data_IF_349852093949
#
_entry.id   IF_349852093949
#
_cell.length_a   1.000
_cell.length_b   1.000
_cell.length_c   1.000
_cell.angle_alpha   90.00
_cell.angle_beta   90.00
_cell.angle_gamma   90.00
#
_symmetry.space_group_name_H-M   'P 1'
#
loop_
_entity.id
_entity.type
_entity.pdbx_description
1 polymer ?
#
# COMPACT_ATOMS: atom_id res chain seq x y z
N UNK A 1 -8.49 19.59 16.70
CA UNK A 1 -8.31 20.52 15.30
C UNK A 1 -9.99 19.34 14.57
N UNK A 2 -10.93 20.47 14.00
CA UNK A 2 -11.66 19.51 13.20
C UNK A 2 -10.93 19.65 11.93
N UNK A 3 -10.83 18.31 11.63
CA UNK A 3 -10.82 18.27 9.90
C UNK A 3 -10.95 18.65 9.17
N UNK A 4 -10.50 19.20 8.08
CA UNK A 4 -11.69 19.21 6.64
C UNK A 4 -11.59 18.72 5.41
N UNK A 5 -12.13 18.75 4.77
CA UNK A 5 -12.81 17.86 3.43
C UNK A 5 -13.43 19.06 2.37
N UNK A 6 -12.57 19.33 1.31
CA UNK A 6 -12.84 19.86 0.50
C UNK A 6 -13.42 19.12 -1.07
N UNK A 7 -14.58 18.89 -1.35
CA UNK A 7 -15.34 18.36 -2.20
C UNK A 7 -15.60 19.26 -3.79
N UNK A 8 -15.18 18.86 -5.06
CA UNK A 8 -14.89 19.39 -5.78
C UNK A 8 -15.76 18.66 -6.83
N UNK A 9 -16.92 19.13 -7.86
CA UNK A 9 -17.54 18.52 -8.63
C UNK A 9 -18.02 19.17 -9.58
N UNK A 10 -18.56 19.48 -10.74
CA UNK A 10 -19.39 20.84 -11.54
C UNK A 10 -20.89 20.30 -11.61
N UNK A 11 -21.05 18.66 -11.04
CA UNK A 11 -22.49 18.28 -11.03
C UNK A 11 -23.21 18.85 -9.60
N UNK A 12 -23.54 19.90 -9.45
CA UNK A 12 -24.70 20.52 -8.54
C UNK A 12 -25.67 19.45 -7.71
N UNK A 13 -26.25 18.48 -8.50
CA UNK A 13 -27.09 17.36 -7.91
C UNK A 13 -25.91 16.62 -6.92
N UNK A 14 -25.33 15.68 -7.45
CA UNK A 14 -24.23 14.98 -6.98
C UNK A 14 -23.41 16.05 -5.44
N UNK A 15 -23.28 17.21 -5.81
CA UNK A 15 -22.33 17.96 -4.38
C UNK A 15 -23.76 18.29 -3.50
N UNK A 16 -24.95 18.77 -4.15
CA UNK A 16 -26.07 18.47 -3.47
C UNK A 16 -26.37 17.26 -2.31
N UNK A 17 -26.66 16.16 -2.81
CA UNK A 17 -26.72 14.90 -2.02
C UNK A 17 -25.56 14.50 -1.46
N UNK A 18 -24.30 14.55 -1.60
CA UNK A 18 -23.64 14.62 -1.02
C UNK A 18 -23.32 15.39 0.81
N UNK A 19 -23.63 16.79 0.70
CA UNK A 19 -23.97 17.98 0.96
C UNK A 19 -25.23 17.39 1.75
N UNK A 20 -26.17 16.72 1.79
CA UNK A 20 -26.89 16.29 2.44
C UNK A 20 -27.02 15.07 3.40
N UNK A 21 -26.45 14.18 2.85
CA UNK A 21 -26.03 13.22 3.19
C UNK A 21 -24.73 13.55 4.68
N UNK A 22 -24.19 14.01 4.20
CA UNK A 22 -22.92 14.56 5.17
C UNK A 22 -23.93 15.42 6.48
N UNK A 23 -24.67 16.30 6.32
CA UNK A 23 -25.54 16.53 7.30
C UNK A 23 -26.45 15.67 8.69
N UNK A 24 -27.06 14.44 8.02
CA UNK A 24 -27.34 13.55 8.71
C UNK A 24 -26.67 12.41 9.47
N UNK A 25 -25.28 13.15 9.41
CA UNK A 25 -24.03 11.89 10.26
C UNK A 25 -23.30 12.77 11.01
N UNK A 26 -23.50 13.04 12.08
CA UNK A 26 -21.51 12.82 13.21
C UNK A 26 -20.99 12.56 12.30
N UNK A 27 -20.20 13.14 11.56
CA UNK A 27 -18.98 13.28 11.20
C UNK A 27 -17.78 13.47 12.04
N UNK A 28 -16.76 13.23 11.66
CA UNK A 28 -15.28 13.81 12.63
C UNK A 28 -14.87 15.03 11.69
N UNK A 29 -15.23 15.45 10.53
CA UNK A 29 -14.28 16.41 9.86
C UNK A 29 -15.73 17.25 9.12
N UNK A 30 -15.72 18.91 8.76
CA UNK A 30 -15.88 19.54 8.16
C UNK A 30 -16.01 19.16 6.26
N UNK A 31 -16.80 19.51 6.08
CA UNK A 31 -17.14 18.89 4.70
C UNK A 31 -17.35 21.02 3.83
N UNK A 32 -16.43 21.20 2.88
CA UNK A 32 -16.70 22.23 2.07
C UNK A 32 -17.25 21.53 0.49
N UNK A 33 -17.90 22.43 -0.18
CA UNK A 33 -18.06 22.49 -1.33
C UNK A 33 -18.06 23.33 -2.60
N UNK A 34 -17.49 23.51 -3.41
CA UNK A 34 -16.69 23.73 -4.90
C UNK A 34 -17.38 23.50 -5.84
N UNK A 35 -17.39 24.15 -7.02
CA UNK A 35 -18.28 23.79 -8.28
C UNK A 35 -16.80 23.33 -9.36
N UNK A 36 -15.52 23.59 -8.94
CA UNK A 36 -14.67 24.28 -10.01
C UNK A 36 -13.38 23.76 -9.32
N UNK A 37 -12.24 23.39 -10.54
CA UNK A 37 -11.11 23.30 -10.23
C UNK A 37 -10.12 24.49 -9.58
N UNK A 38 -10.67 25.82 -10.38
CA UNK A 38 -10.35 27.24 -10.30
C UNK A 38 -10.66 27.76 -8.70
N UNK A 39 -12.28 27.32 -8.54
CA UNK A 39 -12.56 27.38 -6.66
C UNK A 39 -11.84 26.75 -5.43
N UNK A 40 -11.26 25.47 -6.00
CA UNK A 40 -11.15 24.52 -4.96
C UNK A 40 -9.54 25.21 -5.02
N UNK A 41 -8.72 25.23 -5.86
CA UNK A 41 -7.32 26.15 -5.55
C UNK A 41 -7.33 27.35 -4.75
N UNK A 42 -8.38 28.59 -5.22
CA UNK A 42 -8.55 29.26 -4.45
C UNK A 42 -8.62 29.14 -2.97
N UNK A 43 -9.74 27.79 -2.75
CA UNK A 43 -9.99 27.46 -1.43
C UNK A 43 -8.83 27.25 -0.73
N UNK A 44 -8.06 26.08 -1.33
CA UNK A 44 -6.59 25.79 -0.92
C UNK A 44 -5.97 26.45 -0.52
N UNK A 45 -5.47 28.03 -1.60
CA UNK A 45 -4.51 28.88 -1.46
C UNK A 45 -4.88 29.42 0.16
N UNK A 46 -6.43 29.84 0.88
CA UNK A 46 -6.89 30.75 1.81
C UNK A 46 -7.31 29.86 2.98
N UNK A 47 -6.97 28.28 2.84
CA UNK A 47 -7.57 27.77 4.23
C UNK A 47 -6.91 25.95 4.03
N UNK A 48 -6.81 25.69 5.30
CA UNK A 48 -5.88 24.41 5.54
C UNK A 48 -6.90 22.99 5.39
N UNK A 49 -6.81 22.24 4.35
CA UNK A 49 -7.73 21.29 4.40
C UNK A 49 -6.70 19.73 4.48
N UNK A 50 -7.42 18.80 4.91
CA UNK A 50 -6.74 17.56 5.27
C UNK A 50 -6.57 16.54 4.13
N UNK A 51 -7.78 16.48 3.39
CA UNK A 51 -8.36 16.22 2.21
C UNK A 51 -8.97 16.51 1.15
N UNK A 52 -8.92 16.72 -0.44
CA UNK A 52 -9.56 16.99 -1.43
C UNK A 52 -10.45 15.49 -1.98
N UNK A 53 -11.32 15.98 -2.25
CA UNK A 53 -12.23 14.63 -3.41
C UNK A 53 -12.48 15.83 -4.66
N UNK A 54 -12.43 15.21 -5.29
CA UNK A 54 -12.57 15.75 -6.66
C UNK A 54 -13.02 14.78 -7.79
N UNK A 55 -14.33 15.43 -8.08
CA UNK A 55 -14.58 14.60 -9.59
C UNK A 55 -13.50 14.37 -10.88
N UNK A 56 -13.51 13.53 -11.37
CA UNK A 56 -12.49 13.27 -12.86
C UNK A 56 -12.73 14.27 -14.13
N UNK A 57 -14.01 14.67 -14.17
CA UNK A 57 -14.65 15.00 -15.50
C UNK A 57 -15.29 16.25 -15.13
N UNK A 58 -14.37 17.20 -14.97
CA UNK A 58 -14.79 18.59 -15.04
C UNK A 58 -14.47 19.32 -16.28
N UNK A 59 -15.18 20.46 -16.69
CA UNK A 59 -14.56 21.75 -17.53
C UNK A 59 -13.42 22.34 -17.29
N UNK A 60 -12.56 22.36 -18.36
CA UNK A 60 -11.60 23.38 -18.01
C UNK A 60 -10.46 23.01 -17.37
N UNK A 61 -10.32 22.55 -16.75
CA UNK A 61 -9.35 21.57 -15.86
C UNK A 61 -10.20 20.35 -14.69
N UNK A 62 -9.87 19.30 -15.44
CA UNK A 62 -10.28 18.42 -15.50
C UNK A 62 -9.12 18.07 -13.49
N UNK A 63 -9.90 16.60 -12.73
CA UNK A 63 -9.45 16.14 -11.33
C UNK A 63 -8.25 15.63 -11.67
N UNK A 64 -7.76 14.81 -12.52
CA UNK A 64 -6.79 14.73 -12.58
C UNK A 64 -5.31 15.81 -12.70
N UNK A 65 -5.57 17.00 -13.57
CA UNK A 65 -4.97 18.00 -13.31
C UNK A 65 -5.05 18.59 -12.19
N UNK A 66 -5.74 18.58 -11.91
CA UNK A 66 -6.19 19.64 -10.54
C UNK A 66 -5.37 18.65 -9.33
N UNK A 67 -5.61 17.45 -9.39
CA UNK A 67 -4.94 16.27 -7.81
C UNK A 67 -3.40 16.70 -8.08
N UNK A 68 -3.19 16.44 -9.57
CA UNK A 68 -1.80 16.95 -9.92
C UNK A 68 -1.04 17.62 -9.26
N UNK A 69 -1.60 18.96 -9.63
CA UNK A 69 -0.99 20.06 -8.95
C UNK A 69 -1.23 20.23 -7.32
N UNK A 70 -2.54 19.50 -6.39
CA UNK A 70 -1.94 19.36 -5.58
C UNK A 70 -1.48 18.71 -4.87
N UNK A 71 -1.07 17.63 -5.43
CA UNK A 71 -0.06 16.92 -5.24
C UNK A 71 1.51 17.37 -5.37
N UNK A 72 1.62 18.36 -5.96
CA UNK A 72 2.83 19.52 -6.13
C UNK A 72 2.99 20.28 -4.91
N UNK A 73 1.66 21.22 -5.00
CA UNK A 73 2.04 22.95 -4.25
C UNK A 73 1.36 22.59 -2.64
N UNK A 74 0.43 21.34 -2.08
CA UNK A 74 -0.08 20.98 -1.43
C UNK A 74 0.17 19.24 -0.77
N UNK A 75 1.56 19.08 -0.66
CA UNK A 75 1.64 17.18 -0.56
C UNK A 75 1.40 16.82 0.69
N UNK A 76 0.80 17.42 2.04
CA UNK A 76 0.47 17.14 2.59
C UNK A 76 -1.17 16.81 2.69
N UNK A 77 -1.93 17.28 1.81
CA UNK A 77 -3.28 17.21 1.14
C UNK A 77 -3.67 15.79 1.14
N UNK A 78 -4.91 15.19 1.53
CA UNK A 78 -4.70 13.65 0.88
C UNK A 78 -5.83 13.74 -0.39
N UNK A 79 -5.91 12.66 -1.44
CA UNK A 79 -6.48 13.12 -2.70
C UNK A 79 -7.42 11.91 -3.36
N UNK A 80 -8.59 12.21 -2.96
CA UNK A 80 -9.57 11.45 -3.60
C UNK A 80 -10.02 11.60 -5.49
N UNK A 81 -10.14 10.52 -6.04
CA UNK A 81 -11.01 10.81 -6.76
C UNK A 81 -11.87 10.18 -6.90
N UNK A 82 -13.61 11.10 -7.53
CA UNK A 82 -14.98 10.80 -7.89
C UNK A 82 -15.03 10.73 -9.00
N UNK A 83 -15.33 9.00 -9.62
CA UNK A 83 -15.20 8.79 -11.32
C UNK A 83 -16.74 8.20 -11.67
N UNK A 84 -17.09 8.02 -12.47
CA UNK A 84 -18.34 7.39 -13.13
C UNK A 84 -18.08 6.04 -13.45
N UNK A 85 -18.37 4.87 -13.66
CA UNK A 85 -18.74 3.91 -13.98
C UNK A 85 -17.32 3.68 -15.20
N UNK A 86 -17.55 4.38 -16.60
CA UNK A 86 -16.84 3.97 -17.16
C UNK A 86 -15.02 4.02 -16.45
N UNK A 87 -14.59 4.92 -16.02
CA UNK A 87 -13.29 4.98 -15.46
C UNK A 87 -12.47 4.49 -14.78
N UNK A 88 -13.06 3.30 -13.79
CA UNK A 88 -12.73 2.60 -12.95
C UNK A 88 -11.82 1.12 -13.74
N UNK A 89 -12.23 0.75 -14.96
CA UNK A 89 -10.95 0.18 -15.68
C UNK A 89 -9.54 0.49 -15.51
N UNK A 90 -9.01 1.41 -15.52
CA UNK A 90 -7.71 1.92 -15.10
C UNK A 90 -7.38 2.71 -14.57
N UNK A 91 -7.96 2.22 -13.04
CA UNK A 91 -7.39 2.58 -11.55
C UNK A 91 -6.23 3.21 -11.08
N UNK A 92 -4.99 2.08 -12.08
CA UNK A 92 -3.75 2.32 -11.94
C UNK A 92 -3.24 3.84 -12.37
N UNK A 93 -3.80 4.47 -13.35
CA UNK A 93 -3.80 5.80 -13.93
C UNK A 93 -3.70 6.79 -13.11
N UNK A 94 -4.51 6.57 -11.85
CA UNK A 94 -4.51 7.76 -11.21
C UNK A 94 -3.53 7.52 -9.95
N UNK A 95 -2.71 6.32 -9.67
CA UNK A 95 -1.25 6.28 -9.11
C UNK A 95 -0.26 7.40 -8.74
N UNK A 96 0.55 7.98 -7.71
CA UNK A 96 0.77 9.27 -7.08
C UNK A 96 -0.12 10.62 -7.57
N UNK A 97 -1.15 10.24 -7.95
CA UNK A 97 -2.03 11.49 -8.52
C UNK A 97 -3.05 11.42 -7.16
N UNK A 98 -3.51 10.25 -6.65
CA UNK A 98 -4.50 10.11 -6.11
C UNK A 98 -4.33 9.25 -5.07
N UNK A 99 -4.66 9.20 -3.42
CA UNK A 99 -4.78 7.87 -3.15
C UNK A 99 -5.39 6.91 -3.11
N UNK A 100 -6.95 7.53 -3.12
CA UNK A 100 -8.34 6.66 -3.34
C UNK A 100 -9.36 7.04 -4.75
N UNK A 101 -9.88 6.21 -5.45
CA UNK A 101 -10.40 6.42 -6.56
C UNK A 101 -12.33 5.40 -5.95
N UNK A 102 -12.95 6.38 -6.02
CA UNK A 102 -13.93 6.24 -5.25
C UNK A 102 -15.26 6.25 -7.16
N UNK A 103 -16.24 4.81 -7.19
CA UNK A 103 -17.31 4.84 -7.96
C UNK A 103 -18.34 6.46 -7.79
N UNK A 104 -18.86 7.08 -8.25
CA UNK A 104 -20.34 8.09 -7.92
C UNK A 104 -21.13 6.91 -7.33
N UNK A 105 -21.19 5.75 -8.56
CA UNK A 105 -22.53 4.66 -8.22
C UNK A 105 -22.49 4.36 -6.55
N UNK A 106 -21.62 4.38 -5.90
CA UNK A 106 -21.33 3.65 -4.58
C UNK A 106 -22.33 4.39 -3.61
N UNK A 107 -22.43 4.14 -2.15
CA UNK A 107 -23.07 4.85 -1.69
C UNK A 107 -22.42 5.83 -0.87
N UNK A 108 -22.75 6.74 -0.51
CA UNK A 108 -22.22 7.96 0.00
C UNK A 108 -21.68 8.03 1.68
N UNK A 109 -22.39 6.66 2.02
CA UNK A 109 -21.93 6.12 3.57
C UNK A 109 -20.31 5.55 3.34
N UNK A 110 -20.21 4.95 2.38
CA UNK A 110 -18.62 4.24 1.88
C UNK A 110 -17.71 4.94 1.92
N UNK A 111 -17.48 6.62 1.11
CA UNK A 111 -17.03 7.53 0.68
C UNK A 111 -16.65 8.21 2.22
N UNK A 112 -17.67 8.42 2.94
CA UNK A 112 -17.53 9.51 4.14
C UNK A 112 -16.72 8.08 5.26
N UNK A 113 -16.82 6.78 5.23
CA UNK A 113 -15.85 5.78 6.16
C UNK A 113 -14.52 5.81 5.44
N UNK A 114 -14.69 5.75 4.19
CA UNK A 114 -13.07 5.66 3.48
C UNK A 114 -12.32 6.89 4.06
N UNK A 115 -13.05 8.46 3.89
CA UNK A 115 -12.60 9.71 4.55
C UNK A 115 -11.89 9.87 5.90
N UNK A 116 -12.78 9.07 6.90
CA UNK A 116 -12.42 8.64 8.22
C UNK A 116 -11.10 8.19 8.07
N UNK A 117 -11.16 7.13 7.54
CA UNK A 117 -9.74 5.95 7.47
C UNK A 117 -8.86 7.04 7.22
N UNK A 118 -8.53 7.39 5.95
CA UNK A 118 -7.91 8.06 5.48
C UNK A 118 -7.43 9.05 6.21
N UNK A 119 -8.05 9.98 7.33
CA UNK A 119 -7.88 11.01 8.26
C UNK A 119 -7.19 10.24 9.41
N UNK A 120 -7.32 9.42 9.74
CA UNK A 120 -6.73 8.71 11.10
C UNK A 120 -5.87 8.39 10.60
N UNK A 121 -5.52 7.40 9.42
CA UNK A 121 -4.42 7.12 9.33
C UNK A 121 -3.22 8.05 8.89
N UNK A 122 -3.31 8.72 8.45
CA UNK A 122 -2.74 9.82 8.24
C UNK A 122 -2.03 10.76 9.52
N UNK A 123 -3.12 10.94 10.70
CA UNK A 123 -2.84 11.57 12.23
C UNK A 123 -1.60 10.69 12.86
N UNK A 124 -1.76 9.19 12.55
CA UNK A 124 -0.59 8.41 12.91
C UNK A 124 -0.09 8.46 12.42
N UNK A 125 0.27 8.07 10.96
CA UNK A 125 1.75 8.25 10.47
C UNK A 125 2.33 9.42 10.28
N UNK A 126 2.12 10.61 10.70
CA UNK A 126 2.16 12.15 10.73
C UNK A 126 2.02 12.66 11.89
N UNK A 127 2.08 11.59 13.22
CA UNK A 127 1.90 11.79 14.71
C UNK A 127 3.47 12.70 14.66
N UNK A 128 3.56 13.98 15.24
CA UNK A 128 4.89 15.07 15.57
C UNK A 128 6.00 14.19 16.10
N UNK A 129 5.69 12.66 17.03
CA UNK A 129 6.62 12.35 17.50
C UNK A 129 7.45 11.61 16.60
N UNK A 130 6.60 10.51 15.22
CA UNK A 130 7.13 10.28 14.37
C UNK A 130 7.94 11.33 13.38
N UNK A 131 7.38 12.23 12.88
CA UNK A 131 8.24 13.08 12.15
C UNK A 131 9.38 13.94 12.75
N UNK A 132 9.14 14.22 14.38
CA UNK A 132 10.38 14.03 15.05
C UNK A 132 11.62 13.08 14.83
N UNK A 133 11.02 12.08 15.06
CA UNK A 133 12.24 11.40 14.92
C UNK A 133 12.63 10.65 13.58
N UNK A 134 11.75 11.15 12.18
CA UNK A 134 12.52 10.87 11.02
C UNK A 134 13.35 11.92 10.19
N UNK A 135 12.97 13.06 11.05
CA UNK A 135 14.01 14.48 10.83
C UNK A 135 15.19 13.81 11.20
N UNK A 136 15.32 13.21 12.57
CA UNK A 136 16.96 12.72 13.11
C UNK A 136 17.47 11.91 12.52
N UNK A 137 16.92 11.68 10.99
CA UNK A 137 17.44 10.61 9.51
C UNK A 137 18.26 12.09 8.81
N UNK A 138 19.04 11.49 8.14
CA UNK A 138 19.79 12.83 7.44
C UNK A 138 19.08 12.51 5.99
N UNK A 139 18.35 11.75 5.60
CA UNK A 139 17.61 12.20 4.52
C UNK A 139 16.87 10.55 4.50
N UNK A 140 15.43 10.94 3.87
CA UNK A 140 14.51 9.68 3.73
C UNK A 140 14.54 9.03 2.30
N UNK A 141 14.99 8.16 1.53
CA UNK A 141 14.79 7.23 0.28
C UNK A 141 13.65 8.27 -0.41
N UNK A 142 14.74 8.71 -1.44
CA UNK A 142 13.89 9.16 -2.94
C UNK A 142 13.07 8.41 -3.15
N UNK A 143 11.78 8.45 -4.21
CA UNK A 143 11.03 7.22 -4.76
C UNK A 143 12.00 7.02 -6.18
N UNK A 144 12.31 6.08 -5.69
CA UNK A 144 13.03 5.49 -7.15
C UNK A 144 12.61 5.93 -8.74
N UNK A 145 13.77 6.47 -9.49
CA UNK A 145 13.54 6.88 -10.82
C UNK A 145 12.54 5.80 -11.97
N UNK A 146 13.11 4.64 -11.65
CA UNK A 146 12.31 3.63 -12.41
C UNK A 146 10.84 3.49 -12.28
N UNK A 147 10.20 3.85 -11.12
CA UNK A 147 9.06 3.71 -10.88
C UNK A 147 8.15 5.08 -11.15
N UNK A 148 8.98 6.53 -10.95
CA UNK A 148 8.45 7.30 -11.65
C UNK A 148 8.24 7.77 -13.07
N UNK A 149 9.10 6.67 -13.73
CA UNK A 149 9.19 6.87 -15.21
C UNK A 149 7.87 6.05 -15.67
N UNK A 150 7.77 4.53 -14.72
CA UNK A 150 6.72 3.65 -15.17
C UNK A 150 5.37 4.67 -14.61
N UNK A 151 5.31 5.10 -13.86
CA UNK A 151 4.01 5.71 -13.32
C UNK A 151 3.70 6.84 -14.44
N UNK A 152 4.45 7.57 -14.62
CA UNK A 152 4.20 8.81 -16.15
C UNK A 152 3.83 8.02 -17.23
N UNK A 153 4.49 6.62 -16.90
CA UNK A 153 4.05 6.00 -18.64
C UNK A 153 2.69 5.48 -18.75
N UNK A 154 2.24 4.59 -17.39
CA UNK A 154 1.18 4.87 -16.84
C UNK A 154 -0.04 5.74 -17.21
N UNK A 155 0.23 7.25 -17.02
CA UNK A 155 -0.63 7.75 -17.27
C UNK A 155 -0.92 8.37 -18.69
N UNK A 156 -0.07 8.31 -19.55
CA UNK A 156 -0.54 8.30 -21.13
C UNK A 156 -1.86 7.42 -21.50
N UNK A 157 -2.37 8.44 -22.57
CA UNK A 157 -4.04 8.03 -22.55
C UNK A 157 -3.77 7.09 -24.32
N UNK A 158 -2.22 7.17 -24.74
CA UNK A 158 -2.24 5.86 -25.41
C UNK A 158 -0.97 5.05 -25.09
N UNK A 159 -1.01 4.71 -23.96
CA UNK A 159 -0.01 3.50 -23.11
C UNK A 159 0.05 2.19 -23.71
N UNK A 160 1.23 1.83 -24.52
CA UNK A 160 1.47 0.62 -24.96
C UNK A 160 2.76 -0.09 -23.73
N UNK A 161 1.75 -1.43 -23.85
CA UNK A 161 2.62 -2.42 -22.93
C UNK A 161 3.96 -2.71 -22.83
N UNK A 162 4.58 -2.09 -24.36
CA UNK A 162 6.32 -2.69 -25.16
C UNK A 162 6.97 -1.55 -24.47
N UNK A 163 6.39 -0.09 -24.07
CA UNK A 163 6.96 0.62 -23.48
C UNK A 163 7.61 0.27 -22.23
N UNK A 164 6.74 -0.19 -21.15
CA UNK A 164 6.72 -0.42 -20.19
C UNK A 164 8.27 -2.23 -19.98
N UNK A 165 7.84 -2.19 -21.12
CA UNK A 165 8.67 -3.96 -21.39
C UNK A 165 9.79 -3.36 -21.28
N UNK A 166 10.35 -2.50 -21.97
CA UNK A 166 11.77 -1.95 -22.46
C UNK A 166 12.18 -1.14 -21.26
N UNK A 167 11.44 -0.47 -20.58
CA UNK A 167 11.52 -0.32 -19.51
C UNK A 167 12.73 -1.00 -18.83
N UNK A 168 11.94 -2.09 -18.26
CA UNK A 168 12.42 -3.63 -17.44
C UNK A 168 13.48 -4.20 -17.79
N UNK A 169 13.45 -4.46 -19.37
CA UNK A 169 14.05 -5.12 -20.30
C UNK A 169 15.90 -4.68 -20.18
N UNK A 170 15.87 -3.15 -20.02
CA UNK A 170 16.99 -2.43 -20.02
C UNK A 170 18.15 -2.54 -18.76
N UNK A 171 17.25 -3.01 -17.47
CA UNK A 171 17.73 -3.39 -15.77
C UNK A 171 17.78 -4.87 -15.93
N UNK A 172 18.65 -5.40 -16.06
CA UNK A 172 19.01 -6.99 -15.51
C UNK A 172 18.40 -7.32 -14.50
N UNK A 173 18.98 -6.63 -13.27
CA UNK A 173 17.97 -7.10 -11.91
C UNK A 173 16.36 -6.86 -11.65
N UNK A 174 15.97 -5.71 -12.42
CA UNK A 174 14.66 -5.79 -12.75
C UNK A 174 14.21 -6.80 -13.22
N UNK A 175 14.72 -7.32 -14.21
CA UNK A 175 14.27 -8.43 -15.32
C UNK A 175 14.29 -9.69 -14.29
N UNK A 176 15.45 -10.21 -13.82
CA UNK A 176 15.35 -11.16 -12.80
C UNK A 176 14.92 -11.20 -11.91
N UNK A 177 14.66 -9.98 -11.16
CA UNK A 177 13.51 -9.80 -9.95
C UNK A 177 12.18 -10.46 -10.36
N UNK A 178 11.61 -9.63 -11.54
CA UNK A 178 10.12 -9.73 -11.99
C UNK A 178 9.76 -11.07 -12.39
N UNK A 179 11.30 -11.82 -13.27
CA UNK A 179 11.44 -13.79 -13.68
C UNK A 179 10.60 -14.92 -12.16
N UNK A 180 11.66 -14.02 -11.30
CA UNK A 180 11.71 -14.38 -10.48
C UNK A 180 10.72 -15.04 -9.33
N UNK A 181 9.58 -13.20 -9.30
CA UNK A 181 8.12 -13.73 -8.38
C UNK A 181 7.37 -14.27 -9.34
N UNK A 182 7.42 -13.91 -10.70
CA UNK A 182 6.59 -14.81 -12.11
C UNK A 182 6.70 -16.05 -12.06
N UNK A 183 7.42 -16.54 -11.91
CA UNK A 183 7.47 -17.82 -11.61
C UNK A 183 7.71 -18.86 -9.92
N UNK A 184 7.69 -17.92 -8.95
CA UNK A 184 7.35 -18.62 -7.94
C UNK A 184 5.87 -19.15 -7.95
N UNK A 185 5.76 -20.55 -6.58
CA UNK A 185 4.67 -21.48 -7.33
C UNK A 185 3.20 -21.10 -6.96
N UNK A 186 2.98 -20.04 -6.50
CA UNK A 186 1.72 -18.86 -6.28
C UNK A 186 1.20 -18.48 -7.76
N UNK A 187 1.70 -17.94 -8.54
CA UNK A 187 1.28 -17.56 -9.67
C UNK A 187 0.51 -18.61 -10.39
N UNK A 188 1.01 -20.31 -9.88
CA UNK A 188 0.50 -21.24 -11.14
C UNK A 188 0.99 -21.38 -12.26
N UNK A 189 1.41 -20.95 -12.46
CA UNK A 189 1.97 -21.36 -13.96
C UNK A 189 2.72 -23.17 -14.20
N UNK A 190 2.43 -23.48 -14.63
CA UNK A 190 2.91 -25.23 -15.28
C UNK A 190 3.57 -25.11 -16.14
N UNK A 191 4.34 -23.74 -16.82
CA UNK A 191 5.13 -23.44 -17.01
C UNK A 191 6.61 -22.67 -16.90
N UNK A 192 7.52 -22.91 -16.98
CA UNK A 192 8.87 -21.75 -16.48
C UNK A 192 8.98 -20.66 -17.24
N UNK A 193 8.33 -19.27 -16.74
CA UNK A 193 8.09 -17.78 -17.29
C UNK A 193 9.22 -17.51 -17.53
N UNK A 194 9.74 -17.38 -19.18
CA UNK A 194 11.06 -17.01 -19.51
C UNK A 194 11.63 -15.63 -20.06
N UNK A 195 10.30 -14.92 -19.77
CA UNK A 195 10.40 -13.23 -20.84
C UNK A 195 9.36 -12.41 -19.81
N UNK A 196 9.91 -11.04 -19.59
CA UNK A 196 8.98 -10.06 -18.78
C UNK A 196 7.49 -9.95 -19.46
N UNK A 197 7.57 -9.84 -20.84
CA UNK A 197 5.98 -10.40 -21.78
C UNK A 197 5.19 -11.35 -20.66
N UNK A 198 5.88 -12.01 -20.68
CA UNK A 198 4.88 -13.49 -20.08
C UNK A 198 4.66 -13.37 -18.91
N UNK A 199 5.56 -12.44 -18.01
CA UNK A 199 5.39 -11.88 -16.45
C UNK A 199 4.53 -11.32 -16.38
N UNK A 200 4.53 -9.96 -17.16
CA UNK A 200 3.55 -8.85 -17.20
C UNK A 200 1.70 -9.95 -17.63
N UNK A 201 1.71 -11.00 -18.41
CA UNK A 201 0.30 -11.63 -18.68
C UNK A 201 -0.17 -12.18 -17.39
N UNK A 202 0.18 -12.61 -16.23
CA UNK A 202 0.44 -13.38 -15.59
C UNK A 202 0.06 -12.56 -14.60
N UNK A 203 1.44 -11.34 -14.00
CA UNK A 203 1.16 -10.44 -12.83
C UNK A 203 0.15 -9.44 -13.12
N UNK A 204 -0.18 -8.60 -14.25
CA UNK A 204 -0.70 -7.68 -14.80
C UNK A 204 0.58 -6.12 -14.20
N UNK A 205 -0.20 -5.02 -14.98
CA UNK A 205 0.39 -3.76 -14.84
C UNK A 205 0.88 -3.48 -13.49
N UNK A 206 -0.28 -3.42 -12.79
CA UNK A 206 -0.11 -2.73 -11.50
C UNK A 206 0.98 -3.65 -10.24
N UNK A 207 1.06 -4.93 -10.60
CA UNK A 207 2.05 -5.97 -9.76
C UNK A 207 2.97 -5.30 -10.14
N UNK A 208 3.12 -5.86 -11.79
CA UNK A 208 4.71 -5.72 -11.90
C UNK A 208 5.25 -4.49 -11.81
N UNK A 209 4.55 -3.03 -11.91
CA UNK A 209 4.93 -1.62 -11.19
C UNK A 209 5.70 -1.98 -9.88
N UNK A 210 4.74 -2.65 -9.16
CA UNK A 210 5.17 -2.76 -7.27
C UNK A 210 6.60 -3.73 -7.44
N UNK A 211 6.56 -4.35 -8.23
CA UNK A 211 7.61 -5.55 -7.96
C UNK A 211 8.42 -4.77 -8.49
N UNK A 212 9.05 -3.81 -9.37
CA UNK A 212 9.67 -2.99 -9.62
C UNK A 212 10.35 -2.09 -8.83
N UNK A 213 9.17 -1.30 -7.94
CA UNK A 213 9.60 -0.40 -6.66
C UNK A 213 10.55 -1.45 -5.69
N UNK A 214 9.63 -2.15 -5.41
CA UNK A 214 10.49 -3.42 -4.80
C UNK A 214 12.04 -3.57 -5.20
N UNK A 215 12.43 -4.14 -6.27
CA UNK A 215 13.02 -4.58 -6.47
C UNK A 215 14.41 -3.65 -6.45
N UNK A 216 14.12 -2.71 -6.85
CA UNK A 216 15.05 -1.04 -6.60
C UNK A 216 15.18 -0.36 -5.01
N UNK A 217 13.91 -0.91 -3.78
CA UNK A 217 14.56 -0.21 -2.35
C UNK A 217 15.40 -1.44 -2.13
N UNK A 218 14.86 -3.10 -2.56
CA UNK A 218 15.79 -3.83 -2.29
C UNK A 218 17.30 -4.23 -2.51
N UNK A 219 18.04 -3.51 -3.79
CA UNK A 219 19.28 -3.08 -4.21
C UNK A 219 19.83 -3.18 -2.82
N UNK A 220 21.01 -3.92 -3.03
CA UNK A 220 21.80 -3.72 -1.44
C UNK A 220 22.70 -2.20 -1.86
N UNK A 221 22.04 -2.01 -0.27
CA UNK A 221 22.75 -0.59 -0.16
C UNK A 221 24.39 -0.30 -0.25
N UNK A 222 25.07 0.28 -0.42
CA UNK A 222 26.41 0.86 -0.42
C UNK A 222 26.59 0.91 0.74
N UNK A 223 27.73 -0.17 1.59
CA UNK A 223 27.44 0.14 3.36
C UNK A 223 27.13 -0.28 4.29
N UNK A 224 26.13 -1.16 3.72
CA UNK A 224 25.44 -2.13 4.54
C UNK A 224 25.91 -3.41 4.63
N UNK A 225 27.01 -3.82 4.92
CA UNK A 225 27.11 -5.49 5.20
C UNK A 225 25.99 -5.97 5.65
N UNK A 226 25.89 -7.60 4.88
CA UNK A 226 25.15 -8.66 5.08
C UNK A 226 25.07 -9.27 6.80
N UNK A 227 26.39 -9.14 7.33
CA UNK A 227 26.60 -9.29 8.91
C UNK A 227 25.98 -8.10 9.80
N UNK A 228 25.92 -6.82 8.97
CA UNK A 228 24.85 -6.17 10.05
C UNK A 228 23.39 -6.26 9.70
N UNK A 229 22.76 -6.71 8.47
CA UNK A 229 21.07 -6.98 7.95
C UNK A 229 21.98 -7.76 6.80
N UNK A 230 20.47 -8.90 6.52
CA UNK A 230 20.48 -9.37 5.75
C UNK A 230 19.12 -8.99 4.61
N UNK A 231 19.74 -8.34 4.09
CA UNK A 231 18.72 -8.27 2.75
C UNK A 231 18.50 -8.93 2.04
N UNK A 232 18.61 -10.03 1.67
CA UNK A 232 18.20 -11.14 1.11
C UNK A 232 17.11 -12.03 2.00
N UNK A 233 17.56 -12.25 3.07
CA UNK A 233 16.61 -13.07 3.90
C UNK A 233 14.95 -12.06 4.18
N UNK A 234 15.08 -10.65 4.05
CA UNK A 234 14.65 -9.76 4.17
C UNK A 234 13.27 -9.80 2.99
N UNK A 235 14.24 -10.38 1.69
CA UNK A 235 13.05 -9.96 0.83
C UNK A 235 12.54 -11.57 0.14
N UNK A 236 13.29 -12.61 0.71
CA UNK A 236 12.58 -14.14 0.92
C UNK A 236 11.35 -13.52 1.53
N UNK A 237 11.15 -13.19 2.67
CA UNK A 237 10.28 -13.14 3.54
C UNK A 237 9.09 -12.00 2.98
N UNK A 238 9.74 -10.40 2.12
CA UNK A 238 8.75 -10.49 1.58
C UNK A 238 8.09 -10.66 0.35
N UNK A 239 8.60 -11.52 -0.30
CA UNK A 239 8.04 -12.30 -1.22
C UNK A 239 6.94 -13.57 -1.03
N UNK A 240 8.03 -14.05 0.18
CA UNK A 240 6.71 -15.52 0.80
C UNK A 240 5.25 -14.44 1.28
N UNK A 241 5.50 -13.81 1.82
CA UNK A 241 4.46 -13.10 2.69
C UNK A 241 3.47 -12.83 1.16
N UNK A 242 4.06 -11.94 0.43
CA UNK A 242 3.16 -11.50 -1.17
C UNK A 242 2.51 -12.60 -1.80
N UNK A 243 3.28 -14.07 -1.38
CA UNK A 243 2.46 -14.88 -2.20
C UNK A 243 1.78 -15.69 -1.72
N UNK A 244 1.48 -15.83 -0.19
CA UNK A 244 0.53 -16.20 1.10
C UNK A 244 -0.36 -15.39 0.51
N UNK A 245 -0.09 -14.09 0.58
CA UNK A 245 -1.48 -13.11 0.67
C UNK A 245 -2.34 -13.37 -0.90
N UNK A 246 -1.88 -13.67 -1.72
CA UNK A 246 -2.29 -13.50 -3.05
C UNK A 246 -2.93 -15.04 -3.38
N UNK A 247 -2.80 -16.08 -2.00
CA UNK A 247 -3.53 -17.32 -2.17
C UNK A 247 -4.74 -17.34 -1.34
N UNK A 248 -4.31 -16.43 -0.14
CA UNK A 248 -5.39 -16.10 0.65
C UNK A 248 -6.70 -15.37 -0.10
N UNK A 249 -5.97 -14.47 -0.68
CA UNK A 249 -7.10 -13.81 -1.50
C UNK A 249 -7.79 -13.98 -2.37
N UNK A 250 -7.45 -15.22 -3.60
CA UNK A 250 -7.75 -15.81 -3.75
C UNK A 250 -9.21 -16.75 -3.72
N UNK A 251 -8.68 -17.35 -2.58
CA UNK A 251 -9.50 -18.49 -2.12
C UNK A 251 -10.92 -17.92 -1.42
N UNK A 252 -10.55 -16.64 -1.21
CA UNK A 252 -11.48 -15.33 0.15
C UNK A 252 -12.27 -15.30 -0.77
N UNK A 253 -12.16 -14.61 -1.81
CA UNK A 253 -13.18 -14.70 -3.41
C UNK A 253 -12.82 -12.88 -3.45
N UNK A 254 -12.01 -12.32 -3.11
CA UNK A 254 -11.46 -10.78 -3.00
C UNK A 254 -11.28 -10.07 -4.20
N UNK A 255 -11.88 -8.95 -4.68
CA UNK A 255 -11.77 -8.24 -6.03
C UNK A 255 -10.56 -8.41 -6.41
N UNK A 256 -10.42 -8.42 -8.00
CA UNK A 256 -9.42 -8.23 -8.34
C UNK A 256 -8.33 -6.80 -7.80
N UNK A 257 -9.01 -5.51 -7.70
CA UNK A 257 -8.44 -4.44 -6.82
C UNK A 257 -7.58 -4.85 -5.87
N UNK A 258 -8.36 -5.38 -5.01
CA UNK A 258 -8.04 -5.57 -3.49
C UNK A 258 -7.13 -6.63 -3.58
N UNK A 259 -6.85 -7.96 -4.56
CA UNK A 259 -6.00 -8.92 -4.57
C UNK A 259 -4.91 -7.95 -4.93
N UNK A 260 -4.67 -7.12 -6.31
CA UNK A 260 -3.33 -6.48 -6.23
C UNK A 260 -3.17 -5.96 -5.17
N UNK A 261 -3.73 -4.77 -4.65
CA UNK A 261 -3.76 -4.48 -3.76
C UNK A 261 -3.05 -5.05 -2.24
N UNK A 262 -3.24 -6.18 -1.91
CA UNK A 262 -2.63 -7.29 -1.00
C UNK A 262 -1.15 -7.80 -1.08
N UNK A 263 -1.41 -8.23 -2.72
CA UNK A 263 0.09 -8.36 -3.20
C UNK A 263 0.95 -7.14 -2.95
N UNK A 264 0.66 -6.36 -2.95
CA UNK A 264 1.37 -5.07 -3.17
C UNK A 264 2.21 -4.73 -1.56
N UNK A 265 0.87 -4.85 -0.83
CA UNK A 265 1.56 -4.31 0.68
C UNK A 265 2.05 -5.98 1.51
N UNK A 266 1.43 -6.94 0.95
CA UNK A 266 2.53 -8.47 1.40
C UNK A 266 3.89 -7.94 1.21
N UNK A 267 4.25 -7.61 -0.80
CA UNK A 267 5.76 -7.53 -0.75
C UNK A 267 6.71 -6.65 -0.13
N UNK A 268 5.59 -5.09 0.33
CA UNK A 268 6.09 -3.85 1.01
C UNK A 268 6.10 -3.98 2.74
N UNK A 269 5.12 -4.68 3.03
CA UNK A 269 4.87 -4.39 4.52
C UNK A 269 6.20 -4.41 5.48
N UNK A 270 7.24 -5.08 5.15
CA UNK A 270 8.72 -4.92 5.85
C UNK A 270 9.67 -3.70 4.84
N UNK A 271 8.93 -2.93 4.18
CA UNK A 271 10.11 -1.91 4.20
C UNK A 271 10.77 -0.86 4.45
N UNK A 272 10.26 -0.70 5.82
CA UNK A 272 11.16 0.23 6.78
C UNK A 272 12.07 -0.18 7.43
N UNK A 273 11.90 -1.66 7.49
CA UNK A 273 13.34 -2.45 7.73
C UNK A 273 14.57 -2.42 7.55
N UNK A 274 14.32 -2.05 5.98
CA UNK A 274 15.40 -1.42 4.92
C UNK A 274 16.25 0.15 5.34
N UNK A 275 14.86 0.50 5.40
CA UNK A 275 15.10 2.25 5.79
C UNK A 275 16.18 2.45 7.10
N UNK A 276 15.64 1.86 8.25
CA UNK A 276 15.96 2.07 9.34
C UNK A 276 17.80 1.23 9.21
N UNK A 277 17.89 -0.10 8.79
CA UNK A 277 18.81 -0.63 8.44
C UNK A 277 19.88 0.31 8.19
N UNK A 278 19.45 0.99 6.91
CA UNK A 278 19.98 1.86 5.97
C UNK A 278 20.77 3.44 6.58
N UNK A 279 19.76 3.61 7.48
CA UNK A 279 19.90 5.45 8.13
C UNK A 279 20.76 4.84 9.47
N UNK A 280 20.81 3.90 10.30
CA UNK A 280 21.18 3.97 11.25
C UNK A 280 21.88 2.33 11.74
N UNK A 281 22.71 1.82 10.81
CA UNK A 281 22.78 0.13 10.66
C UNK A 281 23.06 -0.47 11.65
N UNK A 282 23.98 0.21 12.84
CA UNK A 282 24.36 0.32 13.98
C UNK A 282 23.58 -0.38 14.90
N UNK A 283 22.81 0.75 15.14
CA UNK A 283 21.63 0.66 15.99
C UNK A 283 20.42 -0.43 15.59
N UNK A 284 20.15 -0.46 14.28
CA UNK A 284 19.23 -2.11 13.86
C UNK A 284 19.84 -2.50 14.00
N UNK A 285 21.22 -2.95 14.31
CA UNK A 285 22.15 -4.21 14.58
C UNK A 285 21.56 -4.43 16.02
N UNK A 286 21.76 -3.43 16.68
CA UNK A 286 21.50 -3.47 18.31
C UNK A 286 19.97 -3.63 18.59
N UNK A 287 18.69 -3.14 17.73
CA UNK A 287 17.18 -3.58 17.96
C UNK A 287 17.37 -5.23 17.47
N UNK A 288 17.97 -5.75 16.46
CA UNK A 288 17.62 -6.66 16.05
C UNK A 288 18.43 -7.72 17.40
N UNK A 289 19.23 -7.15 17.88
CA UNK A 289 19.94 -8.20 19.17
C UNK A 289 19.13 -8.41 20.31
N UNK A 290 18.23 -6.87 20.52
CA UNK A 290 17.82 -6.57 21.72
C UNK A 290 16.16 -7.62 21.39
N UNK A 291 16.18 -7.62 19.93
CA UNK A 291 14.57 -8.35 20.12
C UNK A 291 14.63 -9.95 20.37
N UNK A 292 16.17 -10.42 19.54
CA UNK A 292 16.19 -11.80 19.83
C UNK A 292 16.69 -12.06 21.16
N UNK A 293 17.02 -11.23 21.91
CA UNK A 293 17.62 -11.90 23.76
C UNK A 293 16.32 -11.93 24.46
N UNK A 294 15.50 -10.53 24.21
CA UNK A 294 14.09 -10.30 24.78
C UNK A 294 12.60 -11.27 24.46
N UNK A 295 13.58 -12.81 23.27
CA UNK A 295 12.63 -12.98 22.42
C UNK A 295 10.96 -12.65 21.93
N UNK A 296 11.13 -11.22 21.63
CA UNK A 296 10.28 -10.15 21.37
C UNK A 296 10.13 -9.73 20.05
N UNK A 297 8.98 -9.42 19.72
CA UNK A 297 9.05 -8.77 18.25
C UNK A 297 9.93 -7.67 18.14
N UNK A 298 10.49 -7.88 16.75
CA UNK A 298 11.66 -6.73 15.96
C UNK A 298 11.29 -5.18 16.43
N UNK A 299 9.87 -4.73 15.94
CA UNK A 299 8.98 -3.41 16.19
C UNK A 299 9.04 -2.85 17.69
N UNK A 300 9.15 -3.89 18.44
CA UNK A 300 8.62 -3.62 20.15
C UNK A 300 10.34 -2.73 20.33
N UNK A 301 11.43 -3.50 19.85
CA UNK A 301 12.89 -3.35 20.04
C UNK A 301 13.22 -1.68 19.45
N UNK A 302 12.76 -1.89 17.73
CA UNK A 302 12.41 -0.35 17.36
C UNK A 302 12.08 0.43 17.84
N UNK A 303 10.86 0.66 18.38
CA UNK A 303 10.03 1.43 19.08
C UNK A 303 10.79 2.14 20.36
N UNK A 304 11.16 1.12 20.71
CA UNK A 304 12.59 1.45 22.52
C UNK A 304 13.65 2.01 21.81
N UNK A 305 13.95 1.33 20.68
CA UNK A 305 15.24 2.35 20.59
C UNK A 305 15.65 3.42 19.79
N UNK A 306 14.33 3.72 19.07
CA UNK A 306 14.16 4.94 17.82
C UNK A 306 12.87 5.56 17.92
N UNK A 307 12.12 4.71 18.91
CA UNK A 307 10.55 5.92 19.23
C UNK A 307 9.66 5.80 17.88
N UNK A 308 10.25 4.44 17.19
CA UNK A 308 9.15 4.68 15.81
C UNK A 308 9.83 3.12 15.31
N UNK A 309 8.67 2.70 14.86
CA UNK A 309 8.60 0.94 14.03
C UNK A 309 8.81 1.27 12.52
N UNK A 310 9.37 -0.13 11.95
CA UNK A 310 9.48 -0.33 10.69
C UNK A 310 7.81 -0.13 10.13
N UNK A 311 6.80 -0.71 10.43
CA UNK A 311 5.66 -0.14 10.06
C UNK A 311 5.34 1.02 9.83
N UNK A 312 5.48 1.89 10.89
CA UNK A 312 5.81 3.28 10.82
C UNK A 312 6.13 4.14 9.45
N UNK A 313 8.04 3.93 9.36
CA UNK A 313 8.45 4.28 8.59
C UNK A 313 7.95 3.80 7.15
N UNK A 314 7.72 2.62 6.90
CA UNK A 314 7.04 2.10 5.88
C UNK A 314 5.81 2.71 5.16
N UNK A 315 5.04 2.77 6.23
CA UNK A 315 3.65 3.10 5.90
C UNK A 315 3.46 4.80 5.60
N UNK A 316 4.83 5.72 6.31
CA UNK A 316 4.86 7.31 6.09
C UNK A 316 5.37 7.35 4.57
N UNK A 317 6.02 6.74 4.18
CA UNK A 317 7.07 6.91 3.20
C UNK A 317 6.30 6.20 1.75
N UNK A 318 5.42 5.02 2.25
CA UNK A 318 4.34 5.04 0.85
C UNK A 318 3.26 5.82 0.68
N UNK A 319 2.68 6.44 1.71
CA UNK A 319 1.63 7.65 1.79
C UNK A 319 2.74 8.52 0.85
N UNK A 320 3.84 9.13 1.48
CA UNK A 320 4.52 10.12 0.51
C UNK A 320 4.52 9.99 -0.56
N UNK A 321 4.77 9.06 -1.03
CA UNK A 321 5.21 8.69 -2.48
C UNK A 321 3.45 8.18 -3.20
N UNK A 322 2.57 8.64 -2.64
CA UNK A 322 1.19 8.63 -3.22
C UNK A 322 0.71 7.12 -3.51
N UNK A 323 1.25 5.85 -2.65
CA UNK A 323 0.80 5.06 -2.30
C UNK A 323 -1.07 4.89 -2.57
N UNK A 324 -1.74 3.96 -3.02
CA UNK A 324 -3.49 3.86 -2.25
C UNK A 324 -3.44 3.79 -0.75
N UNK A 325 -4.14 3.92 -0.13
CA UNK A 325 -4.98 4.17 1.35
C UNK A 325 -4.19 2.53 1.60
N UNK A 326 -5.07 1.56 0.70
CA UNK A 326 -5.25 -0.01 1.32
C UNK A 326 -3.98 -0.25 1.44
N UNK A 327 -2.69 -0.15 0.58
CA UNK A 327 -1.01 -1.20 1.04
C UNK A 327 -1.01 -0.17 2.34
N UNK A 328 -1.15 1.41 2.23
CA UNK A 328 -0.62 2.09 3.48
C UNK A 328 -0.95 1.70 4.83
N UNK A 329 -2.15 1.28 4.84
CA UNK A 329 -2.95 0.90 5.84
C UNK A 329 -1.96 -0.34 6.38
N UNK A 330 -2.27 -1.31 5.60
CA UNK A 330 -1.47 -2.88 5.62
C UNK A 330 -0.13 -2.70 6.15
N UNK A 331 0.92 -2.11 5.08
CA UNK A 331 2.10 -1.63 5.51
C UNK A 331 1.84 -1.52 7.27
N UNK A 332 1.39 -0.19 7.27
CA UNK A 332 1.40 0.96 9.01
C UNK A 332 0.97 -0.18 10.11
N UNK A 333 -0.19 -1.41 9.91
CA UNK A 333 -0.76 -2.24 10.88
C UNK A 333 -0.91 -3.33 11.33
N UNK A 334 0.21 -4.21 10.29
CA UNK A 334 0.28 -5.25 9.96
C UNK A 334 0.83 -5.98 11.30
N UNK A 335 1.04 -5.39 12.23
CA UNK A 335 2.00 -5.83 13.93
C UNK A 335 0.26 -5.80 14.97
N UNK A 336 -0.44 -5.20 13.99
CA UNK A 336 -1.43 -4.24 15.05
C UNK A 336 -2.76 -5.82 15.56
N UNK A 337 -2.99 -5.35 16.36
CA UNK A 337 -3.66 -6.59 17.14
C UNK A 337 -4.86 -7.20 15.85
N UNK A 338 -4.78 -8.30 15.40
CA UNK A 338 -5.37 -9.27 14.55
C UNK A 338 -7.04 -9.06 14.76
N UNK A 339 -7.50 -8.76 16.12
CA UNK A 339 -8.83 -9.10 16.35
C UNK A 339 -9.63 -7.30 15.94
N UNK A 340 -8.24 -6.21 15.79
CA UNK A 340 -8.97 -5.16 15.24
C UNK A 340 -9.52 -4.87 14.10
N UNK A 341 -7.81 -5.98 12.80
CA UNK A 341 -8.55 -5.33 11.71
C UNK A 341 -8.91 -6.83 11.14
N UNK A 342 -9.43 -8.16 11.58
CA UNK A 342 -10.10 -9.18 10.80
C UNK A 342 -11.65 -8.97 10.81
N UNK A 343 -11.86 -8.02 11.49
CA UNK A 343 -13.52 -7.89 11.48
C UNK A 343 -14.42 -7.83 9.96
N UNK A 344 -13.30 -7.75 8.78
CA UNK A 344 -13.90 -7.06 7.71
C UNK A 344 -12.08 -7.54 6.59
N UNK A 345 -12.73 -8.34 5.69
CA UNK A 345 -11.56 -9.02 4.54
C UNK A 345 -11.28 -7.70 3.84
N UNK A 346 -10.00 -7.23 4.00
CA UNK A 346 -8.87 -6.02 3.28
C UNK A 346 -7.54 -6.46 3.06
N UNK A 347 -6.76 -5.81 2.50
CA UNK A 347 -5.60 -6.14 1.90
C UNK A 347 -5.28 -6.21 3.74
N UNK A 348 -5.42 -5.59 4.38
CA UNK A 348 -4.83 -5.08 5.70
C UNK A 348 -5.09 -6.82 6.38
N UNK A 349 -6.24 -7.37 6.73
CA UNK A 349 -6.17 -8.81 7.44
C UNK A 349 -5.89 -9.50 6.46
N UNK A 350 -5.47 -9.67 5.33
CA UNK A 350 -4.63 -10.90 4.58
C UNK A 350 -3.05 -10.82 4.50
N UNK A 351 -2.71 -9.79 4.56
CA UNK A 351 -1.41 -9.47 4.79
C UNK A 351 -0.99 -9.72 6.31
N UNK A 352 -1.87 -9.18 7.48
CA UNK A 352 -1.62 -9.60 8.75
C UNK A 352 -1.00 -11.36 8.55
N UNK A 353 -2.30 -12.03 7.98
CA UNK A 353 -2.60 -13.34 8.12
C UNK A 353 -1.21 -13.83 7.59
N UNK A 354 -0.93 -13.67 6.08
CA UNK A 354 -0.37 -13.94 5.40
C UNK A 354 1.82 -13.95 6.37
N UNK A 355 1.63 -12.81 7.07
CA UNK A 355 3.04 -12.89 8.12
C UNK A 355 2.74 -13.71 8.96
N UNK A 356 1.61 -13.60 9.64
CA UNK A 356 1.86 -14.78 10.66
C UNK A 356 2.24 -16.24 9.97
N UNK A 357 1.38 -16.78 8.95
CA UNK A 357 1.43 -17.88 8.28
C UNK A 357 3.41 -18.11 7.84
N UNK A 358 3.81 -17.27 7.46
CA UNK A 358 5.20 -17.20 6.89
C UNK A 358 6.36 -17.41 8.52
N UNK A 359 5.90 -16.51 8.86
CA UNK A 359 6.67 -16.33 10.44
C UNK A 359 6.62 -18.06 10.87
N UNK A 360 5.59 -18.64 11.22
CA UNK A 360 5.48 -19.92 11.89
C UNK A 360 5.58 -20.67 10.96
N UNK A 361 5.89 -21.28 9.37
CA UNK A 361 6.51 -21.72 8.37
C UNK A 361 8.06 -21.96 8.65
N UNK A 362 8.45 -20.45 8.99
CA UNK A 362 9.82 -20.50 8.73
C UNK A 362 10.61 -20.77 10.38
N UNK A 363 9.94 -20.38 10.92
CA UNK A 363 10.48 -20.06 12.42
C UNK A 363 11.08 -21.84 12.78
N UNK A 364 12.12 -22.07 13.42
CA UNK A 364 12.48 -23.55 14.25
C UNK A 364 11.99 -23.56 15.27
N UNK A 365 10.74 -22.50 16.13
CA UNK A 365 10.48 -22.58 17.43
C UNK A 365 8.95 -23.74 16.93
N UNK A 366 8.69 -24.59 17.99
CA UNK A 366 7.57 -25.50 17.57
C UNK A 366 6.72 -25.16 18.17
N UNK A 367 5.75 -23.70 18.34
CA UNK A 367 4.70 -23.48 18.35
C UNK A 367 4.05 -22.99 17.09
N UNK A 368 3.41 -24.18 16.18
CA UNK A 368 2.78 -23.90 15.18
C UNK A 368 1.63 -23.19 15.17
N UNK A 369 1.93 -22.22 14.06
CA UNK A 369 0.60 -21.19 13.81
C UNK A 369 -1.19 -21.44 13.90
N UNK A 370 -1.19 -20.64 15.16
CA UNK A 370 -2.48 -21.32 15.96
C UNK A 370 -3.35 -20.47 14.74
N UNK A 371 -4.58 -21.06 14.41
CA UNK A 371 -5.83 -20.48 13.49
C UNK A 371 -6.84 -19.64 14.59
N UNK A 372 -6.72 -20.05 15.76
CA UNK A 372 -7.34 -19.88 17.17
C UNK A 372 -6.86 -18.36 17.00
N UNK A 373 -6.31 -17.52 16.65
CA UNK A 373 -5.85 -16.42 16.89
C UNK A 373 -6.70 -15.16 16.44
N UNK A 374 -7.46 -15.98 15.03
CA UNK A 374 -7.84 -15.13 14.11
C UNK A 374 -9.62 -15.22 14.76
N UNK A 375 -10.52 -14.06 14.33
CA UNK A 375 -11.35 -13.99 14.71
C UNK A 375 -12.49 -15.15 14.23
N UNK A 376 -13.17 -15.56 14.43
CA UNK A 376 -14.02 -16.52 13.75
C UNK A 376 -15.19 -16.42 12.48
N UNK A 377 -15.34 -15.03 12.26
CA UNK A 377 -15.62 -14.41 10.90
C UNK A 377 -14.58 -14.72 9.92
N UNK A 378 -13.41 -14.70 10.11
CA UNK A 378 -12.18 -15.16 8.99
C UNK A 378 -11.78 -16.57 9.10
N UNK A 379 -11.60 -17.12 10.49
CA UNK A 379 -11.80 -18.43 10.69
C UNK A 379 -12.94 -19.54 10.04
N UNK A 380 -13.79 -18.90 10.31
CA UNK A 380 -15.26 -19.31 9.47
C UNK A 380 -14.86 -19.49 7.72
N UNK A 381 -14.71 -18.43 7.27
CA UNK A 381 -14.27 -18.09 5.43
C UNK A 381 -12.88 -18.79 5.23
N UNK A 382 -12.18 -18.97 5.84
CA UNK A 382 -10.95 -20.16 5.69
C UNK A 382 -11.28 -21.26 5.94
N UNK A 383 -12.10 -21.74 6.92
CA UNK A 383 -12.53 -23.07 7.29
C UNK A 383 -13.34 -23.53 5.91
N UNK A 384 -14.46 -22.60 5.69
CA UNK A 384 -15.38 -23.40 4.29
C UNK A 384 -14.13 -23.50 2.92
N UNK A 385 -13.03 -22.51 2.86
CA UNK A 385 -11.85 -22.74 1.86
C UNK A 385 -10.55 -23.67 2.47
N UNK A 386 -10.87 -24.40 3.37
CA UNK A 386 -9.49 -24.96 3.70
C UNK A 386 -9.04 -26.02 2.93
N UNK A 387 -9.90 -26.85 2.37
CA UNK A 387 -9.26 -27.95 1.55
C UNK A 387 -8.25 -27.96 0.85
N UNK A 388 -8.48 -26.25 0.04
CA UNK A 388 -7.57 -26.00 -1.39
C UNK A 388 -6.32 -25.53 -0.80
N UNK A 389 -6.92 -24.65 0.37
CA UNK A 389 -5.61 -23.33 0.89
C UNK A 389 -4.56 -24.19 1.38
N UNK A 390 -4.77 -25.14 2.24
CA UNK A 390 -3.53 -25.63 3.25
C UNK A 390 -3.09 -26.68 1.96
N UNK A 391 -3.62 -27.35 0.86
CA UNK A 391 -3.01 -28.42 -0.31
C UNK A 391 -2.15 -27.07 -1.05
N UNK A 392 -2.31 -25.91 -1.41
CA UNK A 392 -1.68 -24.61 -2.06
C UNK A 392 -0.60 -24.07 -1.27
N UNK A 393 -0.66 -24.16 -0.06
CA UNK A 393 0.29 -24.37 1.27
C UNK A 393 1.57 -24.58 1.06
N UNK A 394 1.31 -26.12 1.54
CA UNK A 394 1.96 -27.62 1.42
C UNK A 394 2.96 -27.48 0.48
N UNK A 395 2.45 -27.24 -1.17
CA UNK A 395 2.84 -27.40 -2.36
C UNK A 395 3.96 -26.21 -2.85
N UNK A 396 3.99 -25.33 -1.92
CA UNK A 396 4.45 -24.13 -2.45
C UNK A 396 5.70 -23.87 -1.43
N UNK A 397 5.90 -24.88 -0.35
CA UNK A 397 6.42 -25.07 0.35
C UNK A 397 7.37 -25.98 0.94
N UNK A 398 6.78 -27.54 -0.17
CA UNK A 398 7.70 -27.93 -0.79
C UNK A 398 8.82 -28.19 -1.98
#
# INVERSE_FOLDING_TARGET
MHHQVLFVDDDLEYLSEVKDSSKKRELSFGCHFVQSSKEALVELASKKYDLIVSDLDMPEMNGEMLLQKVSYEYPSVLRFILSGKKDLVNVHRFFGVAQQVFSKDRPTEELFESIQSAIELKQRITNPDILHCLQRFDSLPMIPQSFLKISELLRKEDFHQRELLDIIAKDLTLTTEVLRIANSAFFGSRKKIASVDSALNILGVSSLKNIVIFAELFKQPAGLSKKLFDVNKLWEHSVGVSNITVLLARNLGMSTEDRDAAFSAGLLHDLGKIILAKMRPLDYKKALELAENLSAPVYEAELALFGISHDEVGAHLLETWGFPLSIVEAVGYHHHELQACCSKLTPLSVVAVANSIHHGLTSEQEEPFRIEDFEETLLSQLSNSSGNLWRGLHRAFE
#
